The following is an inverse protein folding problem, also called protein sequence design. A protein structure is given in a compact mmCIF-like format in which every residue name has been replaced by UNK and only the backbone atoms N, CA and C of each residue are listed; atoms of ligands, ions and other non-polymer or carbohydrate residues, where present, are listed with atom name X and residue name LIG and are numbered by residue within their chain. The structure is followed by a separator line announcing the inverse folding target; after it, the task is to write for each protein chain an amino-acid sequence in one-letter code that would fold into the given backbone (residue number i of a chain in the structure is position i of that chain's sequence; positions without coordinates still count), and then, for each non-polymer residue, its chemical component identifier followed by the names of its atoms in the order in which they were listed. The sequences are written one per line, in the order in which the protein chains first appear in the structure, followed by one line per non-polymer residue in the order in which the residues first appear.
data_IF_803046407486
#
_entry.id   IF_803046407486
#
_cell.length_a   1.000
_cell.length_b   1.000
_cell.length_c   1.000
_cell.angle_alpha   90.00
_cell.angle_beta   90.00
_cell.angle_gamma   90.00
#
_symmetry.space_group_name_H-M   'P 1'
#
loop_
_entity.id
_entity.type
_entity.pdbx_description
1 polymer ?
#
# COMPACT_ATOMS: atom_id res chain seq x y z
N UNK A 1 1.59 3.48 18.25
CA UNK A 1 2.36 3.62 16.94
C UNK A 1 1.38 3.75 15.69
N UNK A 2 1.86 4.70 14.94
CA UNK A 2 0.39 4.53 13.71
C UNK A 2 1.96 4.18 12.41
N UNK A 3 1.46 3.27 11.33
CA UNK A 3 2.71 3.07 10.86
C UNK A 3 1.87 2.80 9.42
N UNK A 4 2.16 3.35 8.36
CA UNK A 4 1.69 2.91 7.09
C UNK A 4 2.52 2.16 6.18
N UNK A 5 1.41 1.34 5.28
CA UNK A 5 2.27 0.10 4.48
C UNK A 5 1.69 0.44 3.07
N UNK A 6 2.23 0.88 2.52
CA UNK A 6 2.04 1.23 0.66
C UNK A 6 2.63 0.22 -0.34
N UNK A 7 1.78 -0.36 -1.11
CA UNK A 7 2.13 -0.51 -2.14
C UNK A 7 1.93 0.54 -3.50
N UNK A 8 3.09 1.06 -3.75
CA UNK A 8 3.13 2.13 -5.10
C UNK A 8 2.85 0.99 -6.23
N UNK A 9 1.62 1.64 -7.39
CA UNK A 9 1.57 1.82 -8.72
C UNK A 9 2.67 1.74 -9.25
N UNK A 10 3.20 1.30 -10.47
CA UNK A 10 4.61 1.66 -11.42
C UNK A 10 3.48 3.08 -12.31
N UNK A 11 4.17 4.16 -12.22
CA UNK A 11 4.30 5.30 -13.32
C UNK A 11 3.37 5.04 -14.74
N UNK A 12 3.97 3.79 -15.55
CA UNK A 12 3.43 3.37 -16.22
C UNK A 12 1.41 2.84 -16.15
N UNK A 13 1.20 2.49 -14.87
CA UNK A 13 0.11 2.36 -13.92
C UNK A 13 -1.11 3.12 -14.54
N UNK A 14 -0.69 4.70 -14.22
CA UNK A 14 -1.81 5.50 -14.75
C UNK A 14 -1.64 6.10 -16.02
N UNK A 15 -1.19 5.43 -16.87
CA UNK A 15 -0.92 6.03 -18.51
C UNK A 15 -2.84 5.23 -18.45
N UNK A 16 -3.22 5.55 -19.83
CA UNK A 16 -4.23 5.59 -20.31
C UNK A 16 -4.29 4.27 -21.08
N UNK A 17 -3.45 4.05 -21.66
CA UNK A 17 -2.83 3.19 -22.62
C UNK A 17 -2.26 1.80 -22.38
N UNK A 18 -2.30 1.95 -20.63
CA UNK A 18 -2.17 0.69 -20.06
C UNK A 18 -2.31 -0.16 -19.26
N UNK A 19 -2.68 -1.40 -20.33
CA UNK A 19 -3.20 -2.56 -19.47
C UNK A 19 -2.87 -3.16 -18.62
N UNK A 20 -3.22 -2.77 -17.16
CA UNK A 20 -3.05 -3.62 -16.49
C UNK A 20 -3.36 -4.98 -16.46
N UNK A 21 -1.61 -5.97 -15.73
CA UNK A 21 -1.96 -7.31 -15.69
C UNK A 21 -3.00 -6.79 -13.84
N UNK A 22 -3.79 -7.25 -13.35
CA UNK A 22 -5.08 -7.38 -12.77
C UNK A 22 -4.21 -7.58 -11.20
N UNK A 23 -3.78 -6.62 -10.65
CA UNK A 23 -3.04 -6.24 -10.06
C UNK A 23 -4.54 -5.63 -8.72
N UNK A 24 -4.85 -5.33 -9.13
CA UNK A 24 -5.82 -4.56 -8.34
C UNK A 24 -7.25 -5.91 -7.98
N UNK A 25 -7.01 -6.96 -8.54
CA UNK A 25 -7.72 -8.21 -8.13
C UNK A 25 -7.04 -8.91 -7.33
N UNK A 26 -5.61 -8.72 -6.71
CA UNK A 26 -4.76 -9.81 -6.06
C UNK A 26 -4.65 -8.44 -4.71
N UNK A 27 -4.71 -8.83 -3.56
CA UNK A 27 -4.38 -7.59 -2.70
C UNK A 27 -3.33 -7.66 -2.06
N UNK A 28 -2.67 -6.82 -1.11
CA UNK A 28 -0.99 -6.92 -0.96
C UNK A 28 -0.69 -7.62 0.40
N UNK A 29 -1.05 -9.37 0.01
CA UNK A 29 -0.92 -10.16 0.59
C UNK A 29 0.50 -10.00 1.93
N UNK A 30 1.50 -9.90 0.84
CA UNK A 30 2.68 -9.70 1.70
C UNK A 30 2.45 -8.43 3.17
N UNK A 31 1.99 -7.13 2.23
CA UNK A 31 2.19 -6.15 3.47
C UNK A 31 0.95 -6.25 4.28
N UNK A 32 -0.26 -6.96 4.02
CA UNK A 32 -1.22 -7.75 4.98
C UNK A 32 -0.60 -8.61 6.00
N UNK A 33 0.33 -9.76 5.69
CA UNK A 33 1.09 -10.50 6.73
C UNK A 33 2.17 -9.93 7.53
N UNK A 34 2.68 -9.19 6.67
CA UNK A 34 3.58 -7.99 7.98
C UNK A 34 2.39 -7.08 9.37
N UNK A 35 1.62 -6.56 8.53
CA UNK A 35 0.74 -5.85 9.73
C UNK A 35 0.31 -6.96 10.55
N UNK A 36 0.18 -8.46 10.22
CA UNK A 36 -0.19 -8.72 11.44
C UNK A 36 0.66 -10.18 12.10
N UNK A 37 2.06 -8.95 12.12
CA UNK A 37 2.87 -9.16 12.98
C UNK A 37 3.49 -7.95 13.76
N UNK A 38 2.62 -7.25 13.95
CA UNK A 38 3.33 -5.65 14.63
C UNK A 38 2.54 -6.07 15.73
N UNK A 39 3.04 -5.14 16.54
CA UNK A 39 2.47 -5.55 17.78
C UNK A 39 1.02 -5.26 17.95
N UNK A 40 0.27 -5.80 19.44
CA UNK A 40 -0.96 -5.36 19.39
C UNK A 40 -0.94 -3.78 19.30
N UNK A 41 -2.23 -3.20 19.77
CA UNK A 41 -1.93 -1.89 19.37
C UNK A 41 -1.34 -0.78 18.05
N UNK A 42 -0.67 -1.39 17.19
CA UNK A 42 -0.33 -0.97 16.17
C UNK A 42 -1.56 0.08 15.59
N UNK A 43 -1.43 0.95 15.26
CA UNK A 43 -2.68 1.59 14.30
C UNK A 43 -2.18 1.41 12.94
N UNK A 44 -2.77 0.93 12.15
CA UNK A 44 -2.13 0.35 10.47
C UNK A 44 -2.48 0.94 9.60
N UNK A 45 -2.21 1.78 8.74
CA UNK A 45 -2.99 2.21 7.15
C UNK A 45 -2.49 1.75 6.13
N UNK A 46 -3.03 0.84 5.46
CA UNK A 46 -2.19 -0.28 4.36
C UNK A 46 -3.61 0.47 2.99
N UNK A 47 -2.34 1.45 2.08
CA UNK A 47 -2.82 1.77 0.97
C UNK A 47 -2.47 1.61 -0.31
N UNK A 48 -2.93 0.78 -1.29
CA UNK A 48 -2.59 0.06 -2.61
C UNK A 48 -2.91 1.23 -3.28
N UNK A 49 -1.87 1.95 -4.32
CA UNK A 49 -2.28 2.82 -5.67
C UNK A 49 -2.76 2.22 -6.54
N UNK A 50 -2.58 0.91 -6.63
CA UNK A 50 -3.44 0.01 -7.83
C UNK A 50 -4.88 0.26 -7.27
N UNK A 51 -5.83 0.64 -6.29
CA UNK A 51 -7.11 0.33 -6.53
C UNK A 51 -7.48 2.31 -5.58
N UNK A 52 -6.78 2.58 -5.11
CA UNK A 52 -6.65 4.27 -4.52
C UNK A 52 -5.56 5.18 -4.61
N UNK A 53 -6.00 6.75 -4.27
CA UNK A 53 -5.04 6.99 -4.84
C UNK A 53 -4.32 7.77 -2.72
N UNK A 54 -2.92 7.34 -3.10
CA UNK A 54 -2.37 7.92 -1.72
C UNK A 54 -2.32 8.87 -0.80
N UNK A 55 -2.40 9.07 0.09
CA UNK A 55 -2.69 9.67 1.23
C UNK A 55 -1.24 10.45 1.27
N UNK A 56 -0.48 11.60 1.35
CA UNK A 56 1.03 11.80 1.66
C UNK A 56 0.87 13.36 2.54
N UNK A 57 0.16 13.41 2.98
CA UNK A 57 -0.31 14.68 4.00
C UNK A 57 -0.15 14.42 5.18
N UNK A 58 -0.21 13.17 5.74
CA UNK A 58 0.01 12.68 7.12
C UNK A 58 1.16 12.35 7.73
N UNK A 59 1.09 11.89 9.27
CA UNK A 59 2.23 12.06 9.70
C UNK A 59 2.29 10.32 10.39
N UNK A 60 2.63 9.45 9.87
CA UNK A 60 2.93 7.77 10.41
C UNK A 60 4.58 7.76 11.04
N UNK A 61 4.50 7.30 12.11
CA UNK A 61 5.75 7.10 12.61
C UNK A 61 6.96 6.24 11.55
N UNK A 62 6.00 5.13 10.48
CA UNK A 62 6.99 4.44 10.30
C UNK A 62 6.23 4.61 8.62
N UNK A 63 6.79 4.21 7.65
CA UNK A 63 6.32 3.79 6.94
C UNK A 63 6.86 2.70 5.56
N UNK A 64 6.33 1.86 5.31
CA UNK A 64 6.58 0.72 5.17
C UNK A 64 6.12 0.58 3.37
N UNK A 65 7.31 0.28 2.25
CA UNK A 65 6.82 0.46 1.29
C UNK A 65 6.97 -0.90 0.35
N UNK A 66 6.43 -1.80 -0.43
CA UNK A 66 6.96 -2.68 -1.49
C UNK A 66 6.93 -2.28 -2.60
N UNK A 67 7.95 -2.83 -2.87
CA UNK A 67 8.87 -2.23 -4.53
C UNK A 67 8.82 -3.97 -5.21
#
# INVERSE_FOLDING_TARGET
MRVKLILPALTEATSPHWRPIKYSLFPPLGLATLAGYLPPGTEIDLQDEHVEPLTLDDEPDLVVIQV
#
